data_IF_816968250042
#
_entry.id   IF_816968250042
#
_cell.length_a   1.000
_cell.length_b   1.000
_cell.length_c   1.000
_cell.angle_alpha   90.00
_cell.angle_beta   90.00
_cell.angle_gamma   90.00
#
_symmetry.space_group_name_H-M   'P 1'
#
loop_
_entity.id
_entity.type
_entity.pdbx_description
1 polymer ?
#
# COMPACT_ATOMS: atom_id res chain seq x y z
N UNK A 1 19.20 39.52 -4.75
CA UNK A 1 19.95 39.74 -5.93
C UNK A 1 20.21 37.80 -6.47
N UNK A 2 19.72 38.52 -8.24
CA UNK A 2 19.53 37.01 -8.94
C UNK A 2 20.83 36.66 -9.36
N UNK A 3 20.48 34.75 -9.01
CA UNK A 3 20.73 33.47 -10.29
C UNK A 3 21.71 33.79 -10.77
N UNK A 4 22.55 32.49 -10.71
CA UNK A 4 22.79 31.71 -11.63
C UNK A 4 23.87 30.30 -11.27
N UNK A 5 23.44 29.04 -11.17
CA UNK A 5 23.34 27.87 -12.38
C UNK A 5 24.80 27.72 -12.72
N UNK A 6 25.44 26.38 -12.30
CA UNK A 6 26.92 26.25 -12.84
C UNK A 6 26.22 24.29 -13.24
N UNK A 7 26.14 24.98 -14.08
CA UNK A 7 26.54 23.00 -14.74
C UNK A 7 28.03 22.61 -15.34
N UNK A 8 28.92 21.84 -14.87
CA UNK A 8 29.71 20.96 -14.74
C UNK A 8 29.85 19.70 -16.00
N UNK A 9 30.28 19.96 -17.02
CA UNK A 9 30.35 19.15 -18.01
C UNK A 9 32.20 19.16 -18.41
N UNK A 10 32.76 17.88 -17.99
CA UNK A 10 34.16 17.85 -19.12
C UNK A 10 34.37 16.16 -19.35
N UNK A 11 35.14 15.78 -20.61
CA UNK A 11 35.37 16.54 -21.73
C UNK A 11 36.07 15.62 -22.50
N UNK A 12 36.24 15.50 -23.82
CA UNK A 12 37.52 15.21 -24.85
C UNK A 12 36.88 14.03 -25.86
N UNK A 13 37.15 14.07 -27.55
CA UNK A 13 37.68 15.04 -28.57
C UNK A 13 36.67 15.08 -29.61
N UNK A 14 36.78 16.21 -30.24
CA UNK A 14 36.80 16.88 -31.27
C UNK A 14 36.98 16.45 -32.70
N UNK A 15 36.66 17.01 -34.18
CA UNK A 15 35.71 18.46 -34.53
C UNK A 15 35.17 18.28 -35.83
N UNK A 16 34.25 18.54 -36.34
CA UNK A 16 34.22 19.20 -37.56
C UNK A 16 33.15 20.59 -37.21
N UNK A 17 33.56 21.79 -37.92
CA UNK A 17 32.57 23.28 -37.95
C UNK A 17 32.11 23.42 -39.17
N UNK A 18 30.96 24.21 -39.03
CA UNK A 18 30.66 25.59 -39.94
C UNK A 18 29.23 24.62 -40.60
N UNK A 19 28.29 25.87 -39.96
CA UNK A 19 27.47 26.94 -40.75
C UNK A 19 26.13 26.49 -40.29
N UNK A 20 24.71 27.20 -40.37
CA UNK A 20 24.88 28.56 -40.66
C UNK A 20 24.27 29.35 -39.55
N UNK A 21 24.03 30.68 -39.39
CA UNK A 21 23.11 31.89 -38.28
C UNK A 21 22.38 32.28 -39.61
N UNK A 22 21.58 33.42 -38.65
CA UNK A 22 20.47 33.64 -38.78
C UNK A 22 18.80 32.99 -38.85
N UNK A 23 17.69 33.69 -38.17
CA UNK A 23 17.29 35.04 -37.94
C UNK A 23 16.36 34.92 -36.75
N UNK A 24 16.20 36.24 -36.55
CA UNK A 24 15.50 36.92 -35.22
C UNK A 24 14.08 36.65 -35.71
N UNK A 25 13.57 36.70 -34.57
CA UNK A 25 12.93 38.05 -33.79
C UNK A 25 12.21 38.33 -32.77
N UNK A 26 12.15 38.89 -31.62
CA UNK A 26 11.65 39.13 -30.40
C UNK A 26 10.44 40.10 -30.35
N UNK A 27 9.37 39.18 -29.67
CA UNK A 27 8.91 40.15 -28.54
C UNK A 27 7.05 40.60 -28.79
N UNK A 28 6.13 40.45 -28.01
CA UNK A 28 5.34 41.15 -27.06
C UNK A 28 4.33 40.56 -26.28
N UNK A 29 3.78 40.74 -25.15
CA UNK A 29 3.13 39.54 -24.29
C UNK A 29 1.93 39.76 -23.79
N UNK A 30 1.15 38.55 -23.32
CA UNK A 30 -0.04 38.12 -22.90
C UNK A 30 -0.86 39.39 -22.17
N UNK A 31 -1.98 39.41 -22.28
CA UNK A 31 -3.68 39.91 -22.04
C UNK A 31 -3.71 39.06 -20.28
N UNK A 32 -3.57 39.89 -19.15
CA UNK A 32 -4.36 39.78 -17.87
C UNK A 32 -5.73 39.18 -18.24
N UNK A 33 -6.22 38.48 -17.95
CA UNK A 33 -7.64 38.11 -17.27
C UNK A 33 -7.74 38.49 -16.02
N UNK A 34 -8.82 39.41 -15.24
CA UNK A 34 -9.49 39.55 -14.26
C UNK A 34 -10.31 38.56 -13.90
N UNK A 35 -10.15 38.09 -12.51
CA UNK A 35 -11.39 37.04 -12.25
C UNK A 35 -12.61 37.25 -11.98
N UNK A 36 -13.85 36.76 -12.38
CA UNK A 36 -15.25 36.85 -12.54
C UNK A 36 -15.92 36.43 -11.25
N UNK A 37 -16.07 37.19 -10.05
CA UNK A 37 -17.31 36.68 -9.03
C UNK A 37 -18.52 36.39 -10.09
N UNK A 38 -19.24 35.14 -9.46
CA UNK A 38 -20.09 35.08 -9.96
C UNK A 38 -21.14 34.54 -8.95
N UNK A 39 -22.45 35.00 -8.64
CA UNK A 39 -23.17 35.16 -7.63
C UNK A 39 -24.77 34.00 -7.94
N UNK A 40 -24.91 33.08 -7.48
CA UNK A 40 -25.85 32.65 -7.48
C UNK A 40 -27.00 32.96 -7.43
N UNK A 41 -28.20 32.80 -8.60
CA UNK A 41 -29.05 32.94 -8.56
C UNK A 41 -30.43 31.69 -8.78
N UNK A 42 -31.21 31.15 -8.19
CA UNK A 42 -32.44 30.04 -8.63
C UNK A 42 -32.97 30.24 -9.70
N UNK A 43 -33.32 29.08 -10.32
CA UNK A 43 -34.69 29.09 -10.66
C UNK A 43 -35.57 27.83 -11.41
N UNK A 44 -36.30 27.26 -10.48
CA UNK A 44 -37.10 26.04 -10.97
C UNK A 44 -36.68 24.78 -11.13
N UNK A 45 -37.37 24.05 -10.27
CA UNK A 45 -37.69 22.33 -11.31
C UNK A 45 -38.29 22.15 -12.91
N UNK A 46 -37.86 20.90 -13.33
CA UNK A 46 -39.06 20.36 -13.64
C UNK A 46 -38.95 18.74 -13.14
N UNK A 47 -39.70 18.10 -13.28
CA UNK A 47 -40.30 16.74 -13.10
C UNK A 47 -39.35 15.75 -13.09
N UNK A 48 -38.97 14.68 -12.43
CA UNK A 48 -38.98 13.19 -12.92
C UNK A 48 -39.57 12.97 -14.50
N UNK A 49 -38.59 12.29 -14.98
CA UNK A 49 -39.19 11.22 -15.90
C UNK A 49 -37.44 10.31 -15.84
N UNK A 50 -37.91 9.26 -14.78
CA UNK A 50 -37.21 7.67 -14.73
C UNK A 50 -37.00 7.13 -15.83
N UNK A 51 -36.32 6.98 -17.10
CA UNK A 51 -36.02 6.07 -17.86
C UNK A 51 -35.03 5.20 -17.81
N UNK A 52 -35.32 3.70 -17.37
CA UNK A 52 -34.25 2.35 -17.17
C UNK A 52 -34.32 2.32 -18.26
N UNK A 53 -32.67 2.94 -19.19
CA UNK A 53 -32.21 2.36 -20.50
C UNK A 53 -31.34 0.81 -19.87
N UNK A 54 -31.70 -0.05 -20.14
CA UNK A 54 -31.01 -1.31 -20.21
C UNK A 54 -30.41 -1.47 -21.47
N UNK A 55 -29.62 -1.04 -21.94
CA UNK A 55 -29.04 -1.82 -23.06
C UNK A 55 -28.04 -3.25 -22.94
N UNK A 56 -28.44 -3.74 -23.96
CA UNK A 56 -27.80 -5.11 -23.96
C UNK A 56 -26.60 -5.72 -24.16
N UNK A 57 -26.15 -6.72 -23.03
CA UNK A 57 -24.51 -6.94 -22.98
C UNK A 57 -23.89 -7.24 -24.37
N UNK A 58 -22.64 -6.86 -24.35
CA UNK A 58 -21.76 -6.99 -25.51
C UNK A 58 -20.88 -8.30 -24.62
N UNK A 59 -21.09 -9.43 -24.59
CA UNK A 59 -20.60 -10.46 -24.15
C UNK A 59 -20.72 -12.21 -25.04
N UNK A 60 -20.21 -12.39 -25.76
CA UNK A 60 -20.27 -13.69 -26.53
C UNK A 60 -20.04 -15.28 -25.23
N UNK A 61 -21.27 -15.18 -23.97
CA UNK A 61 -21.24 -16.24 -23.86
C UNK A 61 -22.80 -16.75 -23.61
N UNK A 62 -23.47 -17.78 -23.54
CA UNK A 62 -24.92 -17.80 -23.37
C UNK A 62 -25.14 -17.93 -21.68
N UNK A 63 -26.01 -17.03 -21.53
CA UNK A 63 -27.07 -16.64 -19.98
C UNK A 63 -25.64 -17.18 -18.85
N UNK A 64 -24.56 -16.26 -19.12
CA UNK A 64 -23.86 -15.97 -17.62
C UNK A 64 -25.03 -15.43 -16.48
N UNK A 65 -25.51 -16.01 -15.53
CA UNK A 65 -26.16 -15.43 -14.30
C UNK A 65 -25.29 -14.61 -13.81
N UNK A 66 -24.34 -14.15 -13.48
CA UNK A 66 -23.64 -13.09 -13.28
C UNK A 66 -22.94 -11.63 -14.79
N UNK A 67 -23.80 -11.09 -14.13
CA UNK A 67 -23.39 -10.08 -15.52
C UNK A 67 -22.45 -8.87 -15.53
N UNK A 68 -21.21 -8.84 -16.51
CA UNK A 68 -20.64 -7.94 -17.01
C UNK A 68 -21.22 -6.59 -17.58
N UNK A 69 -21.04 -5.60 -16.56
CA UNK A 69 -22.24 -4.10 -17.56
C UNK A 69 -21.04 -3.77 -18.36
N UNK A 70 -21.41 -2.78 -19.11
CA UNK A 70 -20.94 -2.03 -20.64
C UNK A 70 -20.14 -1.06 -19.91
N UNK A 71 -19.71 -0.82 -18.73
CA UNK A 71 -19.18 -0.05 -17.86
C UNK A 71 -17.71 0.02 -18.21
N UNK A 72 -16.89 -0.88 -19.25
CA UNK A 72 -15.26 -0.88 -19.07
C UNK A 72 -14.93 0.24 -19.16
N UNK A 73 -13.72 0.60 -18.85
CA UNK A 73 -12.80 1.22 -19.13
C UNK A 73 -11.48 1.14 -19.25
N UNK A 74 -10.58 1.69 -19.93
CA UNK A 74 -8.80 1.65 -19.44
C UNK A 74 -8.02 2.79 -20.17
N UNK A 75 -7.14 3.18 -19.70
CA UNK A 75 -6.19 4.15 -19.51
C UNK A 75 -4.67 3.99 -19.90
N UNK A 76 -3.91 4.78 -21.15
CA UNK A 76 -2.91 4.22 -20.67
C UNK A 76 -2.11 5.50 -20.56
N UNK A 77 -1.14 5.55 -19.79
CA UNK A 77 0.05 6.27 -20.21
C UNK A 77 1.70 5.40 -19.86
N UNK A 78 2.72 5.49 -20.86
CA UNK A 78 3.44 4.96 -21.36
C UNK A 78 3.30 3.36 -21.50
N UNK A 79 4.22 2.72 -20.79
CA UNK A 79 3.88 1.12 -20.92
C UNK A 79 2.50 0.98 -19.85
N UNK A 80 2.04 1.05 -19.24
CA UNK A 80 1.38 1.21 -18.05
C UNK A 80 -0.22 1.39 -18.74
N UNK A 81 -1.01 0.38 -18.23
CA UNK A 81 -2.36 0.41 -18.61
C UNK A 81 -3.01 0.14 -17.29
N UNK A 82 -3.96 0.51 -17.51
CA UNK A 82 -5.18 0.57 -16.12
C UNK A 82 -6.41 -0.10 -16.60
N UNK A 83 -7.29 -0.75 -16.36
CA UNK A 83 -8.69 -1.30 -16.90
C UNK A 83 -9.58 -1.51 -15.73
N UNK A 84 -10.68 -1.16 -16.10
CA UNK A 84 -11.93 -1.11 -14.72
C UNK A 84 -12.87 -2.01 -15.07
N UNK A 85 -13.74 -2.81 -14.49
CA UNK A 85 -15.56 -3.27 -15.07
C UNK A 85 -15.99 -3.64 -14.20
N UNK A 86 -16.79 -4.26 -14.38
CA UNK A 86 -17.91 -4.17 -13.08
C UNK A 86 -18.93 -5.76 -13.56
N UNK A 87 -18.53 -6.54 -12.23
CA UNK A 87 -19.89 -7.35 -12.51
C UNK A 87 -20.59 -7.21 -11.09
N UNK A 88 -22.25 -7.47 -11.74
CA UNK A 88 -23.10 -7.52 -11.07
C UNK A 88 -24.27 -9.08 -10.60
N UNK A 89 -24.12 -9.07 -9.03
CA UNK A 89 -25.01 -9.79 -8.78
C UNK A 89 -26.45 -10.03 -9.24
N UNK A 90 -27.42 -10.87 -9.73
CA UNK A 90 -28.66 -9.89 -9.71
C UNK A 90 -29.67 -10.98 -9.03
N UNK A 91 -29.18 -11.88 -8.55
CA UNK A 91 -29.76 -12.55 -7.66
C UNK A 91 -30.02 -11.98 -6.38
N UNK A 92 -31.38 -12.09 -5.83
CA UNK A 92 -31.18 -11.70 -4.44
C UNK A 92 -30.94 -12.38 -3.43
N UNK A 93 -30.98 -13.66 -3.31
CA UNK A 93 -30.35 -14.63 -1.87
C UNK A 93 -29.00 -15.27 -2.17
N UNK A 94 -28.55 -15.08 -3.70
CA UNK A 94 -27.37 -16.29 -3.97
C UNK A 94 -26.00 -15.60 -3.64
N UNK A 95 -24.98 -16.07 -3.51
CA UNK A 95 -23.81 -15.13 -3.66
C UNK A 95 -23.34 -16.62 -4.52
N UNK A 96 -22.46 -15.49 -6.04
CA UNK A 96 -21.31 -16.48 -6.31
C UNK A 96 -20.17 -16.64 -5.92
N UNK A 97 -19.99 -17.65 -6.16
CA UNK A 97 -18.41 -18.23 -5.45
C UNK A 97 -17.69 -18.28 -6.79
N UNK A 98 -16.29 -18.13 -6.18
CA UNK A 98 -14.84 -18.62 -7.00
C UNK A 98 -14.67 -17.96 -8.74
N UNK A 99 -15.23 -16.69 -8.94
CA UNK A 99 -15.07 -15.70 -9.95
C UNK A 99 -13.82 -15.81 -10.37
N UNK A 100 -13.66 -16.45 -11.60
CA UNK A 100 -12.22 -16.30 -12.18
C UNK A 100 -12.63 -15.68 -13.21
N UNK A 101 -11.33 -14.53 -13.90
CA UNK A 101 -11.23 -13.58 -15.25
C UNK A 101 -10.14 -13.53 -15.70
N UNK A 102 -10.27 -12.76 -17.09
CA UNK A 102 -8.79 -13.34 -17.82
C UNK A 102 -9.56 -11.62 -18.38
N UNK A 103 -8.58 -10.47 -18.66
CA UNK A 103 -8.69 -9.00 -18.71
C UNK A 103 -7.42 -9.44 -20.44
N UNK A 104 -7.85 -8.89 -21.62
CA UNK A 104 -6.87 -9.27 -22.97
C UNK A 104 -6.92 -7.48 -23.54
N UNK A 105 -5.97 -7.58 -23.53
CA UNK A 105 -5.28 -6.19 -24.16
C UNK A 105 -4.82 -6.57 -26.38
N UNK A 106 -5.65 -5.29 -26.75
CA UNK A 106 -5.48 -6.15 -28.22
C UNK A 106 -5.32 -4.69 -28.78
N UNK A 107 -4.25 -4.54 -29.92
CA UNK A 107 -4.16 -3.87 -31.05
C UNK A 107 -4.46 -3.39 -31.82
N UNK A 108 -4.87 -2.30 -32.51
CA UNK A 108 -5.24 -1.45 -33.70
C UNK A 108 -5.98 -2.66 -35.04
N UNK A 109 -4.94 -4.04 -34.74
CA UNK A 109 -5.50 -4.71 -36.24
C UNK A 109 -5.92 -5.86 -34.87
N UNK A 110 -6.41 -5.88 -33.83
CA UNK A 110 -7.38 -7.13 -33.26
C UNK A 110 -6.11 -7.81 -32.99
N UNK A 111 -4.89 -7.86 -32.64
CA UNK A 111 -3.84 -8.81 -32.34
C UNK A 111 -3.63 -9.06 -30.67
N UNK A 112 -3.83 -9.90 -29.86
CA UNK A 112 -3.50 -9.94 -28.44
C UNK A 112 -1.96 -9.68 -28.37
N UNK A 113 -2.28 -8.59 -27.17
CA UNK A 113 -0.74 -7.61 -26.99
C UNK A 113 -0.32 -8.34 -26.06
N UNK A 114 -1.60 -8.81 -24.89
CA UNK A 114 -0.89 -9.37 -23.64
C UNK A 114 -2.93 -9.82 -23.12
N UNK A 115 -2.41 -10.47 -21.71
CA UNK A 115 -3.58 -10.59 -20.62
C UNK A 115 -3.04 -10.93 -19.26
N UNK A 116 -4.29 -10.62 -18.28
CA UNK A 116 -3.85 -11.13 -17.29
C UNK A 116 -5.56 -11.74 -16.60
N UNK A 117 -4.69 -12.53 -15.34
CA UNK A 117 -5.59 -13.43 -15.04
C UNK A 117 -5.69 -13.28 -13.38
N UNK A 118 -6.81 -12.78 -12.75
CA UNK A 118 -7.20 -12.98 -11.51
C UNK A 118 -8.40 -13.59 -11.00
N UNK A 119 -8.82 -13.55 -9.52
CA UNK A 119 -9.88 -14.15 -9.28
C UNK A 119 -10.66 -13.04 -8.01
N UNK A 120 -12.20 -13.18 -8.15
CA UNK A 120 -12.78 -12.26 -6.88
C UNK A 120 -13.55 -13.48 -6.25
N UNK A 121 -12.98 -13.81 -4.84
CA UNK A 121 -14.19 -15.23 -4.37
C UNK A 121 -15.44 -14.83 -4.05
N UNK A 122 -15.93 -13.94 -3.78
CA UNK A 122 -17.49 -13.97 -3.77
C UNK A 122 -18.16 -12.56 -4.43
N UNK A 123 -19.33 -12.65 -4.98
CA UNK A 123 -20.03 -11.44 -5.37
C UNK A 123 -21.04 -11.83 -4.62
N UNK A 124 -21.66 -11.03 -3.69
CA UNK A 124 -23.14 -10.78 -2.89
C UNK A 124 -23.95 -10.57 -3.75
N UNK A 125 -25.70 -10.94 -2.94
CA UNK A 125 -26.35 -10.09 -3.60
C UNK A 125 -26.56 -9.15 -3.74
N UNK A 126 -27.39 -8.98 -5.47
CA UNK A 126 -27.64 -7.92 -5.79
C UNK A 126 -26.37 -6.61 -5.56
N UNK A 127 -24.80 -7.54 -6.10
CA UNK A 127 -24.06 -6.64 -5.19
C UNK A 127 -23.21 -6.47 -6.77
N UNK A 128 -22.97 -4.90 -7.42
CA UNK A 128 -22.13 -4.56 -7.83
C UNK A 128 -20.84 -4.35 -7.81
N UNK A 129 -20.00 -5.38 -8.24
CA UNK A 129 -18.89 -4.75 -7.93
C UNK A 129 -17.87 -4.37 -8.81
N UNK A 130 -16.89 -3.10 -8.51
CA UNK A 130 -16.37 -2.82 -9.40
C UNK A 130 -14.70 -3.08 -9.36
N UNK A 131 -14.17 -3.99 -10.54
CA UNK A 131 -13.04 -4.33 -10.53
C UNK A 131 -11.74 -4.12 -11.31
N UNK A 132 -10.44 -3.78 -11.22
CA UNK A 132 -9.34 -3.52 -11.26
C UNK A 132 -8.16 -3.79 -10.96
N UNK A 133 -7.79 -3.78 -12.89
CA UNK A 133 -6.20 -4.17 -13.05
C UNK A 133 -5.50 -3.38 -13.65
N UNK A 134 -4.34 -3.38 -13.33
CA UNK A 134 -2.75 -2.69 -13.96
C UNK A 134 -2.30 -3.48 -14.80
N UNK A 135 -1.79 -3.29 -15.98
CA UNK A 135 -1.02 -3.95 -17.22
C UNK A 135 0.40 -3.38 -16.56
N UNK A 136 1.68 -3.80 -17.09
CA UNK A 136 2.63 -3.45 -17.64
C UNK A 136 3.63 -3.85 -19.19
N UNK A 137 3.38 -3.43 -19.75
CA UNK A 137 3.94 -3.51 -21.47
C UNK A 137 5.41 -3.77 -21.40
N UNK A 138 5.72 -4.84 -22.06
CA UNK A 138 7.27 -4.59 -22.14
C UNK A 138 8.08 -3.68 -22.98
N UNK A 139 7.06 -3.14 -23.48
CA UNK A 139 7.54 -1.88 -24.35
C UNK A 139 6.64 -0.99 -24.47
N UNK A 140 6.89 0.11 -23.95
CA UNK A 140 6.54 1.65 -23.95
C UNK A 140 5.81 2.37 -24.94
N UNK A 141 6.18 1.73 -26.11
CA UNK A 141 5.92 2.44 -27.65
C UNK A 141 4.50 1.23 -27.84
N UNK A 142 3.73 0.45 -26.94
CA UNK A 142 3.08 -0.75 -27.73
C UNK A 142 1.50 0.02 -26.96
N UNK A 143 1.08 0.77 -28.15
CA UNK A 143 -0.50 0.89 -28.05
C UNK A 143 -1.90 0.25 -27.99
N UNK A 144 -2.46 0.26 -26.72
CA UNK A 144 -3.46 -0.39 -26.64
C UNK A 144 -4.67 0.07 -27.78
N UNK A 145 -5.70 -0.63 -27.48
CA UNK A 145 -6.98 -0.31 -29.16
C UNK A 145 -7.99 -0.69 -28.31
N UNK A 146 -7.77 -1.65 -27.85
CA UNK A 146 -9.39 -2.25 -27.50
C UNK A 146 -9.07 -2.98 -25.87
N UNK A 147 -9.71 -3.60 -25.17
CA UNK A 147 -9.91 -5.08 -24.18
C UNK A 147 -10.90 -5.49 -24.32
N UNK A 148 -10.84 -6.76 -23.93
CA UNK A 148 -11.93 -8.00 -23.54
C UNK A 148 -11.76 -8.15 -21.92
N UNK A 149 -13.16 -8.88 -21.80
CA UNK A 149 -13.01 -9.27 -20.13
C UNK A 149 -13.48 -10.97 -20.55
N UNK A 150 -13.24 -11.72 -20.08
CA UNK A 150 -13.78 -13.27 -20.11
C UNK A 150 -13.70 -13.19 -18.56
N UNK A 151 -15.07 -13.73 -18.06
CA UNK A 151 -15.08 -14.63 -16.93
C UNK A 151 -16.19 -15.92 -16.30
N UNK A 152 -15.83 -16.60 -15.61
CA UNK A 152 -16.29 -17.78 -15.46
C UNK A 152 -16.66 -17.26 -13.66
N UNK A 153 -17.39 -18.44 -13.22
CA UNK A 153 -17.44 -18.75 -11.73
C UNK A 153 -17.69 -20.38 -11.26
N UNK A 154 -16.99 -20.71 -10.36
CA UNK A 154 -16.94 -21.97 -9.51
C UNK A 154 -18.49 -21.80 -9.48
N UNK A 155 -19.16 -21.62 -8.42
CA UNK A 155 -20.43 -22.27 -8.20
C UNK A 155 -21.32 -21.16 -7.52
N UNK A 156 -22.48 -21.50 -7.33
CA UNK A 156 -23.12 -20.22 -6.47
C UNK A 156 -24.29 -21.31 -5.15
N UNK A 157 -24.08 -20.07 -3.83
CA UNK A 157 -24.78 -20.72 -3.13
C UNK A 157 -25.74 -20.18 -1.91
N UNK A 158 -26.80 -20.24 -1.17
CA UNK A 158 -27.68 -19.58 -1.00
C UNK A 158 -27.02 -18.37 0.82
N UNK A 159 -27.52 -17.25 0.63
CA UNK A 159 -26.16 -16.65 1.06
C UNK A 159 -26.67 -16.75 2.52
N UNK A 160 -27.83 -16.56 3.09
CA UNK A 160 -28.22 -17.39 4.82
C UNK A 160 -27.75 -16.68 6.11
N UNK A 161 -27.61 -15.04 5.38
CA UNK A 161 -27.10 -14.45 6.30
C UNK A 161 -25.43 -13.91 6.25
N UNK A 162 -24.73 -14.55 5.46
CA UNK A 162 -23.51 -14.40 4.60
C UNK A 162 -23.75 -13.21 3.59
N UNK A 163 -22.84 -11.98 4.26
CA UNK A 163 -23.29 -10.68 3.73
C UNK A 163 -22.00 -10.20 3.39
N UNK A 164 -20.89 -8.96 2.57
CA UNK A 164 -19.99 -8.35 2.86
C UNK A 164 -19.68 -7.77 4.60
N UNK A 165 -18.95 -8.06 4.53
CA UNK A 165 -18.90 -7.10 6.20
C UNK A 165 -18.64 -5.90 5.82
N UNK A 166 -17.88 -5.69 5.37
CA UNK A 166 -17.19 -4.77 4.68
C UNK A 166 -17.57 -3.28 4.05
N UNK A 167 -17.85 -2.03 4.63
CA UNK A 167 -17.49 -0.91 4.02
C UNK A 167 -16.83 0.22 3.75
N UNK A 168 -16.94 1.42 3.23
CA UNK A 168 -16.25 1.93 3.32
C UNK A 168 -16.54 3.83 3.55
N UNK A 169 -15.53 4.37 4.47
CA UNK A 169 -15.64 5.46 5.04
C UNK A 169 -14.60 7.01 4.44
N UNK A 170 -14.59 8.27 4.67
CA UNK A 170 -13.59 9.18 4.68
C UNK A 170 -12.87 8.67 3.46
N UNK A 171 -13.62 8.52 2.21
CA UNK A 171 -12.72 8.69 1.36
C UNK A 171 -12.00 9.75 0.21
N UNK A 172 -10.99 9.64 0.50
CA UNK A 172 -10.14 11.46 -0.60
C UNK A 172 -9.39 10.96 -1.35
N UNK A 173 -9.52 11.85 -2.54
CA UNK A 173 -8.65 11.76 -3.57
C UNK A 173 -7.86 12.97 -3.44
N UNK A 174 -6.36 12.78 -3.39
CA UNK A 174 -5.12 13.67 -3.72
C UNK A 174 -4.51 13.64 -4.42
N UNK A 175 -4.54 14.40 -5.48
CA UNK A 175 -3.67 14.70 -6.65
C UNK A 175 -2.40 14.49 -6.71
N UNK A 176 -1.63 14.83 -5.35
CA UNK A 176 -0.64 14.59 -4.94
C UNK A 176 0.75 14.89 -6.38
N UNK A 177 0.79 15.77 -6.99
CA UNK A 177 1.59 16.06 -8.01
C UNK A 177 1.74 14.37 -9.33
N UNK A 178 2.48 13.98 -9.64
CA UNK A 178 2.59 12.80 -10.75
C UNK A 178 1.84 11.70 -10.32
N UNK A 179 1.97 11.49 -8.55
CA UNK A 179 1.49 10.30 -8.17
C UNK A 179 0.47 10.28 -7.42
N UNK A 180 -1.34 10.47 -8.04
CA UNK A 180 -2.72 11.04 -7.34
C UNK A 180 -2.60 9.31 -6.13
N UNK A 181 -3.24 9.79 -5.05
CA UNK A 181 -3.53 8.52 -4.15
C UNK A 181 -4.68 8.93 -3.59
N UNK A 182 -5.42 7.75 -3.27
CA UNK A 182 -6.99 7.71 -2.84
C UNK A 182 -6.41 7.17 -1.02
N UNK A 183 -6.84 7.91 -0.24
CA UNK A 183 -6.80 7.50 1.44
C UNK A 183 -8.11 7.46 1.40
N UNK A 184 -8.39 6.26 2.78
CA UNK A 184 -9.53 6.21 3.54
C UNK A 184 -10.20 4.72 3.93
N UNK A 185 -10.93 4.76 4.93
CA UNK A 185 -11.34 3.70 5.94
C UNK A 185 -11.85 2.45 5.18
N UNK A 186 -11.92 1.45 5.94
CA UNK A 186 -12.20 0.16 5.39
C UNK A 186 -13.28 -0.21 7.08
N UNK A 187 -14.27 -0.59 7.54
CA UNK A 187 -15.11 -0.71 8.44
C UNK A 187 -15.12 -2.16 8.20
N UNK A 188 -14.86 -3.07 9.04
CA UNK A 188 -15.81 -4.40 9.17
C UNK A 188 -16.55 -4.79 10.04
N UNK A 189 -18.37 -5.02 10.10
CA UNK A 189 -19.01 -4.87 10.81
C UNK A 189 -19.19 -6.55 11.47
N UNK A 190 -18.46 -7.63 11.13
CA UNK A 190 -18.22 -8.87 11.71
C UNK A 190 -17.52 -9.32 13.09
N UNK A 191 -18.19 -9.59 13.72
CA UNK A 191 -17.47 -9.71 15.36
C UNK A 191 -15.70 -10.17 15.18
N UNK A 192 -15.94 -10.70 14.33
CA UNK A 192 -14.08 -11.19 13.63
C UNK A 192 -13.20 -10.90 12.94
N UNK A 193 -11.93 -10.79 12.91
CA UNK A 193 -10.65 -9.63 12.07
C UNK A 193 -10.67 -10.70 11.09
N UNK A 194 -10.43 -10.17 10.24
CA UNK A 194 -10.19 -10.48 8.72
C UNK A 194 -8.66 -10.24 8.33
N UNK A 195 -8.05 -11.01 7.68
CA UNK A 195 -6.74 -10.64 6.90
C UNK A 195 -6.62 -10.54 5.56
N UNK A 196 -5.73 -9.86 4.86
CA UNK A 196 -5.69 -10.03 3.50
C UNK A 196 -6.78 -9.27 2.82
N UNK A 197 -7.49 -8.44 2.79
CA UNK A 197 -8.26 -7.64 2.25
C UNK A 197 -8.04 -6.85 1.16
N UNK A 198 -8.56 -7.35 -0.18
CA UNK A 198 -8.45 -5.94 -1.20
C UNK A 198 -9.40 -5.56 -1.20
N UNK A 199 -8.59 -3.91 -1.41
CA UNK A 199 -9.87 -2.61 -1.91
C UNK A 199 -9.81 -2.04 -3.12
N UNK A 200 -10.54 -2.52 -3.90
CA UNK A 200 -10.35 -1.61 -5.90
C UNK A 200 -10.92 -0.71 -5.97
N UNK A 201 -10.16 0.45 -5.92
CA UNK A 201 -10.39 2.16 -5.97
C UNK A 201 -10.96 2.41 -7.50
N UNK A 202 -12.04 2.91 -7.54
CA UNK A 202 -12.31 3.59 -9.03
C UNK A 202 -12.69 4.92 -8.81
N UNK A 203 -12.07 6.15 -9.91
CA UNK A 203 -11.77 7.17 -9.98
C UNK A 203 -13.05 8.04 -10.61
N UNK A 204 -14.07 8.67 -10.61
CA UNK A 204 -14.72 9.02 -11.79
C UNK A 204 -14.84 10.99 -11.47
N UNK A 205 -15.27 11.37 -12.99
CA UNK A 205 -15.50 12.82 -13.11
C UNK A 205 -16.58 13.41 -12.86
N UNK A 206 -17.00 14.46 -12.95
CA UNK A 206 -18.04 15.05 -12.57
C UNK A 206 -19.75 14.45 -13.50
N UNK A 207 -19.28 13.85 -14.65
CA UNK A 207 -19.83 13.57 -15.58
C UNK A 207 -20.62 12.10 -15.02
N UNK A 208 -19.59 11.23 -13.81
CA UNK A 208 -19.89 10.33 -13.65
C UNK A 208 -19.21 8.28 -14.63
N UNK A 209 -18.26 9.23 -15.69
CA UNK A 209 -17.25 8.25 -16.32
C UNK A 209 -16.32 7.71 -15.33
N UNK A 210 -15.35 6.46 -15.55
CA UNK A 210 -14.45 5.75 -15.11
C UNK A 210 -13.25 7.12 -15.52
N UNK A 211 -12.85 7.40 -14.98
CA UNK A 211 -11.19 8.47 -15.34
C UNK A 211 -10.03 7.57 -14.98
N UNK A 212 -10.05 6.32 -14.08
CA UNK A 212 -9.10 5.82 -13.38
C UNK A 212 -9.07 5.09 -12.38
N UNK A 213 -8.06 4.93 -10.99
CA UNK A 213 -8.32 3.78 -10.08
C UNK A 213 -6.83 3.02 -9.84
N UNK A 214 -7.09 2.45 -9.03
CA UNK A 214 -6.09 1.66 -8.33
C UNK A 214 -6.59 0.23 -7.86
N UNK A 215 -5.68 -0.32 -6.80
CA UNK A 215 -6.34 -1.22 -5.52
C UNK A 215 -4.61 -1.54 -4.77
N UNK A 216 -5.23 -1.67 -3.34
CA UNK A 216 -4.30 -1.89 -2.67
C UNK A 216 -4.30 -3.28 -1.67
N UNK A 217 -3.80 -3.34 -0.67
CA UNK A 217 -4.35 -4.59 0.25
C UNK A 217 -3.97 -4.10 1.45
N UNK A 218 -4.78 -4.85 2.97
CA UNK A 218 -4.70 -4.14 3.81
C UNK A 218 -4.93 -5.63 4.85
N UNK A 219 -4.06 -5.64 5.43
CA UNK A 219 -2.97 -6.77 6.29
C UNK A 219 -4.35 -7.64 7.02
N UNK A 220 -4.90 -6.96 8.21
CA UNK A 220 -6.33 -7.24 8.05
C UNK A 220 -7.17 -6.05 8.69
N UNK A 221 -8.70 -6.21 9.23
CA UNK A 221 -9.43 -4.83 9.56
C UNK A 221 -9.75 -5.98 10.83
N UNK A 222 -9.73 -4.97 11.50
CA UNK A 222 -9.98 -6.05 13.11
C UNK A 222 -11.62 -5.98 13.78
N UNK A 223 -12.48 -6.93 14.19
CA UNK A 223 -13.63 -7.23 14.72
C UNK A 223 -14.68 -5.71 15.11
N UNK A 224 -15.11 -5.57 14.28
CA UNK A 224 -16.84 -4.66 14.94
C UNK A 224 -15.65 -2.97 14.76
N UNK A 225 -14.46 -3.32 14.22
CA UNK A 225 -13.77 -1.80 14.06
C UNK A 225 -12.96 -1.59 12.37
N UNK A 226 -12.51 -0.73 12.35
CA UNK A 226 -11.70 -0.21 10.94
C UNK A 226 -10.35 -0.24 11.25
N UNK A 227 -9.70 -0.37 9.34
CA UNK A 227 -8.71 0.14 9.35
C UNK A 227 -8.46 1.03 8.22
N UNK A 228 -7.67 1.97 8.34
CA UNK A 228 -7.12 2.94 7.43
C UNK A 228 -6.36 2.38 5.80
N UNK A 229 -6.62 3.05 4.82
CA UNK A 229 -5.78 1.74 3.78
C UNK A 229 -5.15 3.57 2.99
N UNK A 230 -3.74 3.51 1.78
CA UNK A 230 -3.68 4.98 1.50
C UNK A 230 -3.32 3.94 0.07
N UNK A 231 -3.33 4.02 -0.87
CA UNK A 231 -2.72 3.66 -2.56
C UNK A 231 -2.84 4.82 -3.51
N UNK A 232 -1.36 4.39 -4.09
CA UNK A 232 -1.90 5.31 -5.35
C UNK A 232 -2.55 4.68 -6.60
N UNK A 233 -2.62 5.75 -6.96
CA UNK A 233 -4.15 5.32 -8.17
C UNK A 233 -3.34 5.79 -9.65
N UNK A 234 -3.93 5.67 -10.73
CA UNK A 234 -3.67 6.26 -11.64
C UNK A 234 -5.15 7.29 -12.24
N UNK A 235 -4.36 8.07 -12.48
CA UNK A 235 -5.52 9.56 -12.74
C UNK A 235 -5.59 10.21 -14.49
N UNK A 236 -6.42 9.32 -15.61
CA UNK A 236 -6.29 10.35 -16.72
C UNK A 236 -7.35 11.49 -17.07
N UNK A 237 -8.02 11.79 -16.42
CA UNK A 237 -9.08 12.67 -16.28
C UNK A 237 -9.00 13.24 -14.84
N UNK A 238 -9.75 14.72 -14.47
CA UNK A 238 -10.08 15.27 -13.32
C UNK A 238 -11.08 14.26 -12.64
N UNK A 239 -10.77 14.10 -11.09
CA UNK A 239 -11.38 13.25 -10.34
C UNK A 239 -12.06 13.97 -9.47
N UNK A 240 -13.74 14.05 -9.91
CA UNK A 240 -14.44 14.01 -8.71
C UNK A 240 -15.37 13.42 -6.92
N UNK A 241 -14.97 11.86 -7.67
CA UNK A 241 -15.39 11.12 -6.63
C UNK A 241 -14.83 9.61 -6.79
N UNK A 242 -14.98 8.92 -5.86
CA UNK A 242 -14.51 7.81 -5.85
C UNK A 242 -15.04 6.58 -5.28
N UNK A 243 -14.90 5.56 -5.61
CA UNK A 243 -15.63 4.64 -5.03
C UNK A 243 -15.02 3.50 -4.81
N UNK A 244 -15.15 2.55 -3.66
CA UNK A 244 -14.04 1.62 -2.91
C UNK A 244 -14.69 0.12 -2.96
N UNK A 245 -14.43 -0.87 -3.11
CA UNK A 245 -15.04 -2.32 -3.31
C UNK A 245 -14.34 -3.34 -2.68
N UNK A 246 -14.26 -3.05 -1.15
CA UNK A 246 -13.46 -4.06 -0.41
C UNK A 246 -14.47 -5.56 -0.48
N UNK A 247 -13.03 -6.78 -0.94
CA UNK A 247 -13.12 -7.44 -0.63
C UNK A 247 -12.15 -8.69 -0.32
N UNK A 248 -12.56 -10.23 0.15
CA UNK A 248 -12.06 -11.16 0.56
C UNK A 248 -11.31 -11.43 -0.79
N UNK A 249 -9.52 -12.18 0.03
CA UNK A 249 -8.88 -12.44 -0.88
C UNK A 249 -9.19 -14.18 -0.95
N UNK A 250 -8.35 -15.31 -1.46
CA UNK A 250 -8.17 -16.31 -1.16
C UNK A 250 -7.30 -16.47 -0.23
N UNK A 251 -6.38 -15.88 0.01
CA UNK A 251 -6.02 -15.90 1.31
C UNK A 251 -5.82 -15.29 2.61
N UNK A 252 -7.68 -15.29 2.44
CA UNK A 252 -7.79 -13.91 3.56
C UNK A 252 -8.31 -14.96 4.17
N UNK A 253 -7.41 -14.99 5.99
CA UNK A 253 -7.79 -15.81 7.04
C UNK A 253 -8.89 -15.10 8.39
N UNK A 254 -9.35 -15.72 9.20
CA UNK A 254 -10.38 -15.44 9.85
C UNK A 254 -9.67 -15.74 10.98
N UNK A 255 -9.98 -14.60 11.82
CA UNK A 255 -9.34 -14.44 13.16
C UNK A 255 -10.75 -14.76 14.35
N UNK A 256 -11.05 -15.55 15.15
CA UNK A 256 -12.25 -15.33 16.08
C UNK A 256 -11.82 -14.64 17.09
N UNK A 257 -12.82 -14.11 17.03
CA UNK A 257 -12.98 -13.26 18.66
C UNK A 257 -11.72 -12.47 18.75
N UNK A 258 -11.27 -11.79 20.22
CA UNK A 258 -10.48 -10.68 20.82
C UNK A 258 -8.73 -10.52 21.11
N UNK A 259 -9.21 -12.43 22.09
CA UNK A 259 -8.46 -12.64 23.15
C UNK A 259 -6.76 -12.78 23.38
N UNK A 260 -6.63 -12.68 21.56
CA UNK A 260 -5.41 -12.78 20.95
C UNK A 260 -4.77 -11.22 20.36
N UNK A 261 -5.60 -9.82 20.93
CA UNK A 261 -4.91 -8.65 21.13
C UNK A 261 -4.25 -8.19 22.28
N UNK A 262 -4.17 -9.06 23.18
CA UNK A 262 -3.27 -8.86 24.34
C UNK A 262 -2.14 -9.35 24.31
N UNK A 263 -1.73 -10.11 23.60
CA UNK A 263 -0.26 -11.34 23.31
C UNK A 263 0.28 -10.53 22.77
N UNK A 264 0.42 -9.68 22.11
CA UNK A 264 1.47 -8.55 22.02
C UNK A 264 1.46 -6.92 22.26
N UNK A 265 2.07 -6.46 22.54
CA UNK A 265 1.70 -5.11 23.37
C UNK A 265 2.92 -4.18 22.72
N UNK A 266 2.11 -3.09 22.17
CA UNK A 266 3.20 -1.56 22.11
C UNK A 266 3.31 -1.25 22.95
N UNK A 267 4.82 -1.25 23.68
CA UNK A 267 5.22 -0.50 25.36
C UNK A 267 5.52 0.87 24.76
N UNK A 268 6.36 1.33 23.36
CA UNK A 268 6.53 2.98 23.19
C UNK A 268 6.44 2.77 22.03
N UNK A 269 6.38 3.70 21.00
CA UNK A 269 6.03 4.81 20.26
C UNK A 269 6.27 6.12 19.36
N UNK A 270 6.67 6.44 18.56
CA UNK A 270 6.80 8.13 18.34
C UNK A 270 7.03 8.09 16.61
N UNK A 271 6.34 8.49 16.18
CA UNK A 271 6.01 9.31 15.16
C UNK A 271 5.90 10.86 14.69
N UNK A 272 6.32 11.25 13.63
CA UNK A 272 6.79 12.95 13.52
C UNK A 272 6.61 13.01 11.99
N UNK A 273 6.43 13.74 11.22
CA UNK A 273 6.79 14.39 10.22
C UNK A 273 7.96 15.25 10.36
N UNK A 274 8.57 15.10 9.25
CA UNK A 274 10.42 15.39 8.69
C UNK A 274 10.02 16.90 7.88
N UNK A 275 10.77 17.66 7.72
CA UNK A 275 10.68 18.79 7.05
C UNK A 275 10.52 18.92 5.47
N UNK A 276 10.30 17.22 5.20
CA UNK A 276 9.90 17.34 3.66
C UNK A 276 8.47 16.49 3.81
N UNK A 277 8.04 16.17 4.95
CA UNK A 277 6.76 15.87 4.73
C UNK A 277 6.78 14.49 5.13
N UNK A 278 7.52 13.62 4.76
CA UNK A 278 7.73 11.94 5.04
C UNK A 278 7.59 11.56 6.63
N UNK A 279 6.73 10.88 7.23
CA UNK A 279 7.04 10.48 8.47
C UNK A 279 7.70 9.42 8.74
N UNK A 280 8.50 9.36 9.90
CA UNK A 280 9.38 8.78 10.37
C UNK A 280 9.21 8.21 11.62
N UNK A 281 9.97 7.35 12.39
CA UNK A 281 9.60 6.66 13.18
C UNK A 281 9.80 5.37 14.07
N UNK A 282 9.08 4.78 14.68
CA UNK A 282 9.18 3.41 15.60
C UNK A 282 8.07 2.78 16.44
N UNK A 283 8.56 1.97 16.75
CA UNK A 283 7.81 1.14 17.96
C UNK A 283 8.86 -0.12 18.51
N UNK A 284 8.21 -0.28 19.76
CA UNK A 284 8.80 -1.22 20.53
C UNK A 284 7.58 -2.59 20.64
N UNK A 285 7.70 -3.66 20.49
CA UNK A 285 6.98 -4.43 20.45
C UNK A 285 7.01 -5.50 21.45
N UNK A 286 6.37 -5.97 22.20
CA UNK A 286 6.52 -7.15 23.88
C UNK A 286 5.31 -8.45 23.35
N UNK A 287 6.19 -9.43 23.19
CA UNK A 287 5.17 -10.74 23.47
C UNK A 287 4.95 -10.79 24.77
N UNK A 288 3.68 -11.55 24.82
CA UNK A 288 3.07 -11.74 26.07
C UNK A 288 2.92 -12.60 27.01
N UNK A 289 2.97 -13.90 26.03
CA UNK A 289 2.60 -15.33 26.17
C UNK A 289 4.10 -16.06 26.05
N UNK A 290 4.44 -17.42 26.17
CA UNK A 290 5.08 -18.61 26.87
C UNK A 290 5.50 -18.66 25.14
N UNK A 291 4.52 -19.15 24.18
CA UNK A 291 4.87 -19.12 22.83
C UNK A 291 5.65 -18.60 21.76
N UNK A 292 6.47 -19.27 20.91
CA UNK A 292 7.03 -18.57 19.75
C UNK A 292 5.92 -18.01 18.95
N UNK A 293 5.73 -16.93 18.34
CA UNK A 293 5.18 -16.13 17.38
C UNK A 293 6.13 -16.26 16.61
N UNK A 294 5.08 -16.68 14.84
CA UNK A 294 5.73 -16.40 13.78
C UNK A 294 4.76 -15.82 12.80
N UNK A 295 5.34 -14.48 11.54
CA UNK A 295 4.12 -14.13 10.86
C UNK A 295 3.15 -13.02 11.46
N UNK A 296 3.77 -12.61 12.37
CA UNK A 296 2.91 -11.05 13.49
C UNK A 296 3.33 -10.17 12.38
N UNK A 297 1.99 -9.26 12.21
CA UNK A 297 1.50 -8.24 11.63
C UNK A 297 1.57 -6.73 12.30
N UNK A 298 2.35 -5.53 12.37
CA UNK A 298 1.97 -4.39 12.72
C UNK A 298 1.67 -3.52 11.32
N UNK A 299 0.21 -2.58 11.87
CA UNK A 299 0.22 -1.92 10.77
C UNK A 299 0.08 -0.18 11.69
N UNK A 300 0.17 0.89 10.79
CA UNK A 300 0.05 2.03 11.27
C UNK A 300 -0.47 3.31 10.65
N UNK A 301 -1.85 3.39 11.33
CA UNK A 301 -2.24 3.87 10.47
C UNK A 301 -2.32 5.78 10.85
N UNK A 302 -2.21 7.00 9.69
CA UNK A 302 -1.97 8.30 10.28
C UNK A 302 -3.25 8.92 10.16
N UNK A 303 -3.92 9.77 10.80
CA UNK A 303 -4.53 10.86 10.50
C UNK A 303 -4.16 12.13 11.00
N UNK A 304 -4.88 13.26 10.16
CA UNK A 304 -5.20 14.35 9.80
C UNK A 304 -6.02 15.10 11.34
N UNK A 305 -5.84 16.22 11.41
CA UNK A 305 -6.94 16.57 12.75
C UNK A 305 -8.57 16.49 12.88
N UNK A 306 -9.16 16.31 11.50
CA UNK A 306 -10.19 15.69 11.50
C UNK A 306 -10.63 14.39 10.69
N UNK A 307 -9.62 13.56 11.39
CA UNK A 307 -9.69 12.25 11.59
C UNK A 307 -9.76 11.83 10.31
N UNK A 308 -9.34 12.37 8.73
CA UNK A 308 -9.08 11.79 7.31
C UNK A 308 -7.73 11.04 7.61
N UNK A 309 -7.46 10.03 7.14
CA UNK A 309 -6.34 9.01 6.21
C UNK A 309 -5.46 9.96 5.69
N UNK A 310 -4.19 10.29 6.36
CA UNK A 310 -3.03 10.73 5.82
C UNK A 310 -2.09 9.69 4.77
N UNK A 311 -1.73 8.53 5.36
CA UNK A 311 -0.84 7.55 5.44
C UNK A 311 -0.95 5.75 6.13
N UNK A 312 -0.62 5.39 5.61
CA UNK A 312 -0.44 4.00 6.26
C UNK A 312 1.13 3.42 6.44
N UNK A 313 1.44 2.66 7.29
CA UNK A 313 2.87 2.06 7.30
C UNK A 313 2.60 0.68 7.91
N UNK A 314 3.18 -0.55 7.63
CA UNK A 314 3.19 -1.91 7.83
C UNK A 314 4.38 -2.71 7.84
N UNK A 315 4.77 -3.74 8.84
CA UNK A 315 5.52 -4.34 9.30
C UNK A 315 5.15 -5.86 9.38
N UNK A 316 5.80 -6.77 8.59
CA UNK A 316 5.74 -7.90 9.05
C UNK A 316 7.03 -8.60 10.40
N UNK A 317 6.89 -9.38 10.99
CA UNK A 317 7.27 -9.87 11.91
C UNK A 317 7.59 -10.94 11.96
N UNK A 318 8.33 -11.51 11.79
CA UNK A 318 9.21 -12.60 11.11
C UNK A 318 8.76 -13.75 12.13
N UNK A 319 9.30 -13.25 13.41
CA UNK A 319 8.99 -14.44 14.52
C UNK A 319 9.58 -13.22 15.87
N UNK A 320 8.48 -14.15 16.73
CA UNK A 320 8.77 -12.81 18.14
C UNK A 320 8.80 -14.30 19.43
N UNK A 321 9.77 -14.11 19.83
CA UNK A 321 10.38 -15.45 20.74
C UNK A 321 9.07 -15.27 22.32
N UNK A 322 9.19 -15.70 23.16
CA UNK A 322 8.09 -15.66 24.41
C UNK A 322 8.76 -14.43 25.35
N UNK A 323 8.21 -13.49 25.80
CA UNK A 323 8.18 -12.19 26.64
C UNK A 323 9.55 -11.05 25.61
N UNK A 324 10.14 -11.91 24.67
CA UNK A 324 10.89 -10.39 23.96
C UNK A 324 10.41 -9.65 23.57
N UNK A 325 11.35 -8.48 23.49
CA UNK A 325 10.99 -6.97 22.88
C UNK A 325 11.64 -6.85 22.16
N UNK A 326 11.37 -6.81 20.74
CA UNK A 326 12.33 -6.06 19.38
C UNK A 326 11.84 -4.90 19.60
N UNK A 327 12.39 -3.83 19.02
CA UNK A 327 12.15 -2.33 18.20
C UNK A 327 12.29 -2.18 16.24
N UNK A 328 10.86 -1.52 16.40
CA UNK A 328 10.98 -1.82 14.77
C UNK A 328 10.69 -0.42 14.21
N UNK A 329 11.30 0.16 13.21
CA UNK A 329 11.18 1.36 12.43
C UNK A 329 10.31 1.12 11.15
N UNK A 330 9.09 0.87 10.87
CA UNK A 330 8.51 0.36 9.78
C UNK A 330 8.93 1.25 8.28
N UNK A 331 8.47 0.64 7.38
CA UNK A 331 8.62 1.98 6.17
C UNK A 331 7.22 2.58 6.16
N UNK A 332 6.78 3.82 6.07
CA UNK A 332 5.66 4.59 6.10
C UNK A 332 5.42 4.83 4.22
N UNK A 333 4.41 4.79 3.65
CA UNK A 333 3.85 5.22 2.42
C UNK A 333 4.10 6.86 2.78
N UNK A 334 4.76 7.99 1.57
CA UNK A 334 4.67 8.90 1.23
C UNK A 334 3.68 9.46 1.31
N UNK A 335 3.04 10.95 2.92
CA UNK A 335 2.24 11.67 2.52
C UNK A 335 1.80 12.41 1.41
N UNK A 336 0.51 12.63 0.91
CA UNK A 336 0.05 13.78 0.38
C UNK A 336 1.19 15.09 0.57
N UNK A 337 1.37 15.39 -0.56
CA UNK A 337 2.31 16.80 -0.40
C UNK A 337 1.54 18.16 0.32
N UNK A 338 0.05 18.13 0.52
CA UNK A 338 -0.74 18.98 1.63
C UNK A 338 -1.03 18.34 2.61
N UNK A 339 -1.05 16.81 3.12
CA UNK A 339 -1.13 16.49 4.02
C UNK A 339 -0.79 17.20 5.20
N UNK A 340 -1.27 17.35 6.01
CA UNK A 340 -1.12 17.40 7.72
C UNK A 340 -1.40 16.41 8.91
N UNK A 341 -0.55 15.29 8.88
CA UNK A 341 -0.66 14.70 9.99
C UNK A 341 -1.11 15.09 11.23
N UNK A 342 -1.71 14.65 12.43
CA UNK A 342 -1.72 15.30 13.73
C UNK A 342 -1.76 14.17 14.75
N UNK A 343 -1.98 12.68 14.07
CA UNK A 343 -1.83 11.63 15.46
C UNK A 343 -1.61 10.72 14.65
N UNK A 344 -2.10 9.28 15.09
CA UNK A 344 -1.33 7.67 14.16
C UNK A 344 -2.50 6.95 15.58
N UNK A 345 -2.21 5.82 14.85
CA UNK A 345 -2.71 3.97 15.37
C UNK A 345 -1.55 3.11 15.24
N UNK A 346 -1.08 2.53 16.19
CA UNK A 346 -0.33 1.68 16.21
C UNK A 346 -0.92 0.38 16.39
N UNK A 347 -1.55 -0.66 15.40
CA UNK A 347 -1.87 -2.29 16.03
C UNK A 347 -1.18 -3.17 15.33
N UNK A 348 -0.97 -3.81 16.07
CA UNK A 348 -0.25 -5.25 16.01
C UNK A 348 -1.18 -6.63 15.88
N UNK A 349 -1.31 -7.72 15.05
CA UNK A 349 -2.36 -8.70 14.73
C UNK A 349 -1.17 -9.48 15.33
N UNK A 350 -0.83 -10.97 16.57
CA UNK A 350 -0.13 -11.45 16.67
C UNK A 350 -0.38 -12.61 15.45
N UNK A 351 0.87 -13.25 14.66
CA UNK A 351 0.69 -14.20 14.08
C UNK A 351 0.64 -15.76 14.08
N UNK A 352 0.73 -16.55 13.88
CA UNK A 352 1.13 -17.90 14.21
C UNK A 352 1.63 -18.73 15.26
N UNK A 353 1.02 -19.57 16.33
CA UNK A 353 1.96 -19.99 17.31
C UNK A 353 2.88 -21.42 16.76
N UNK A 354 3.65 -21.18 17.22
CA UNK A 354 4.96 -21.94 17.03
C UNK A 354 5.40 -22.98 18.52
N UNK A 355 5.25 -24.20 18.45
CA UNK A 355 4.90 -24.81 19.25
C UNK A 355 6.73 -25.88 19.58
N UNK A 356 7.20 -25.75 18.21
CA UNK A 356 8.30 -26.97 18.35
C UNK A 356 8.99 -26.05 17.89
N UNK A 357 9.45 -24.65 18.42
CA UNK A 357 10.38 -23.62 17.55
C UNK A 357 11.64 -24.15 18.65
N UNK A 358 12.99 -24.21 18.11
CA UNK A 358 14.01 -24.59 18.59
C UNK A 358 14.29 -23.78 19.81
N UNK A 359 14.11 -22.54 19.71
CA UNK A 359 14.19 -21.28 21.16
C UNK A 359 13.24 -20.75 22.02
N UNK A 360 13.61 -20.57 22.85
CA UNK A 360 12.59 -19.99 24.17
C UNK A 360 13.00 -18.51 24.30
N UNK A 361 14.64 -18.47 24.33
CA UNK A 361 14.98 -17.23 24.28
C UNK A 361 16.03 -16.85 23.09
N UNK A 362 16.15 -15.32 23.24
CA UNK A 362 17.39 -14.86 22.12
C UNK A 362 18.79 -14.82 22.48
N UNK A 363 18.96 -15.87 21.65
CA UNK A 363 20.73 -16.29 21.46
C UNK A 363 22.00 -14.80 21.62
N UNK A 364 21.00 -14.12 20.58
CA UNK A 364 21.80 -13.15 19.88
C UNK A 364 22.60 -11.48 20.97
N UNK A 365 23.72 -11.37 21.51
CA UNK A 365 24.19 -10.60 22.40
C UNK A 365 24.74 -9.31 21.63
N UNK A 366 23.97 -8.25 21.44
CA UNK A 366 24.56 -6.79 20.61
C UNK A 366 25.69 -6.60 22.04
N UNK A 367 26.92 -6.53 21.17
CA UNK A 367 28.31 -6.24 21.36
C UNK A 367 28.25 -4.17 21.82
N UNK A 368 27.89 -3.93 20.33
CA UNK A 368 27.83 -2.31 19.88
C UNK A 368 27.22 -2.37 18.86
N UNK A 369 27.08 -0.90 19.04
CA UNK A 369 25.99 -0.08 17.70
C UNK A 369 26.89 1.61 17.58
N UNK A 370 27.55 1.32 16.26
CA UNK A 370 28.00 2.91 16.48
C UNK A 370 27.21 3.22 14.77
N UNK A 371 27.15 4.74 14.37
CA UNK A 371 26.51 5.55 13.44
C UNK A 371 28.15 5.34 12.24
N UNK A 372 27.69 4.54 11.05
CA UNK A 372 28.63 4.86 9.72
C UNK A 372 28.13 5.47 8.73
N UNK A 373 28.52 5.31 7.79
CA UNK A 373 28.43 6.03 6.40
C UNK A 373 28.88 7.43 6.09
N UNK A 374 29.00 7.89 5.01
CA UNK A 374 29.09 9.32 5.20
C UNK A 374 28.51 10.32 5.33
N UNK A 375 27.08 10.40 5.62
CA UNK A 375 25.59 10.74 5.77
C UNK A 375 25.49 10.38 6.80
N UNK A 376 26.02 9.48 7.79
CA UNK A 376 25.58 9.29 9.47
C UNK A 376 24.20 8.59 8.86
N UNK A 377 24.41 7.96 8.15
CA UNK A 377 22.80 7.12 7.53
C UNK A 377 23.16 5.29 7.67
N UNK A 378 24.17 4.77 8.24
CA UNK A 378 23.88 3.56 8.50
C UNK A 378 24.40 3.61 10.30
N UNK A 379 24.36 2.23 10.19
CA UNK A 379 24.53 1.67 11.95
C UNK A 379 25.30 0.20 11.63
N UNK A 380 26.24 0.63 12.44
CA UNK A 380 27.09 -0.60 12.22
C UNK A 380 27.01 -1.64 13.70
N UNK A 381 26.12 -3.12 13.68
CA UNK A 381 25.62 -3.41 14.64
C UNK A 381 26.67 -4.67 14.70
N UNK A 382 27.34 -4.62 15.66
CA UNK A 382 28.18 -5.85 16.07
C UNK A 382 27.26 -6.73 16.97
N UNK A 383 27.26 -8.13 17.31
CA UNK A 383 26.61 -8.91 18.14
C UNK A 383 27.64 -10.16 18.02
N UNK A 384 27.17 -11.23 18.79
CA UNK A 384 27.57 -12.50 19.46
C UNK A 384 26.82 -13.49 19.25
N UNK A 385 26.60 -14.93 18.51
CA UNK A 385 25.93 -15.67 18.80
C UNK A 385 26.31 -16.26 20.00
N UNK A 386 25.55 -16.52 21.35
CA UNK A 386 25.94 -17.16 22.48
C UNK A 386 24.91 -18.44 22.30
N UNK A 387 24.45 -19.04 21.45
CA UNK A 387 24.12 -20.15 21.51
C UNK A 387 25.29 -21.43 20.95
N UNK A 388 24.88 -22.41 21.37
CA UNK A 388 25.96 -23.63 21.35
C UNK A 388 25.60 -24.38 19.64
N UNK A 389 25.36 -23.62 18.90
CA UNK A 389 24.99 -24.26 17.45
C UNK A 389 25.58 -23.03 16.34
N UNK A 390 26.10 -23.06 15.15
CA UNK A 390 25.99 -22.17 13.92
C UNK A 390 24.63 -21.87 14.10
N UNK A 391 24.37 -20.88 13.69
CA UNK A 391 23.30 -19.89 13.05
C UNK A 391 23.56 -19.15 11.84
N UNK A 392 22.74 -18.85 11.20
CA UNK A 392 22.43 -17.97 9.51
C UNK A 392 21.36 -17.82 9.57
N UNK A 393 20.55 -16.39 8.65
CA UNK A 393 19.56 -16.12 8.02
C UNK A 393 18.68 -15.43 9.49
N UNK A 394 19.40 -14.12 10.07
CA UNK A 394 18.82 -13.67 11.03
C UNK A 394 18.31 -12.23 10.83
N UNK A 395 17.57 -11.44 11.54
CA UNK A 395 17.23 -10.24 11.61
C UNK A 395 17.81 -9.12 11.74
N UNK A 396 18.27 -8.00 11.61
CA UNK A 396 18.94 -6.76 12.81
C UNK A 396 17.83 -5.62 12.16
N UNK A 397 17.49 -5.51 13.65
CA UNK A 397 16.48 -4.27 13.85
C UNK A 397 17.37 -3.42 14.75
N UNK A 398 17.26 -1.65 14.49
CA UNK A 398 17.47 -0.87 14.49
C UNK A 398 16.56 0.23 15.04
N UNK A 399 16.90 0.77 16.29
CA UNK A 399 15.87 1.83 16.25
C UNK A 399 16.94 3.16 17.17
N UNK A 400 16.70 4.28 16.68
CA UNK A 400 17.54 5.70 17.28
C UNK A 400 16.60 6.59 18.08
N UNK A 401 16.66 6.65 19.17
CA UNK A 401 16.81 7.57 20.31
C UNK A 401 17.16 8.69 20.54
N UNK A 402 16.24 9.95 20.45
CA UNK A 402 16.73 11.69 21.25
C UNK A 402 16.98 11.31 22.85
N UNK A 403 17.83 12.58 23.26
CA UNK A 403 17.84 12.85 25.01
C UNK A 403 17.19 12.50 25.76
N UNK A 404 15.52 13.11 25.12
CA UNK A 404 14.69 12.70 25.87
C UNK A 404 13.88 11.23 25.56
N UNK A 405 14.35 9.85 25.08
CA UNK A 405 13.87 8.88 24.90
C UNK A 405 13.10 8.90 23.90
N UNK A 406 12.64 9.71 23.19
CA UNK A 406 11.49 9.42 21.77
C UNK A 406 12.19 8.53 20.80
N UNK A 407 11.83 7.61 20.14
CA UNK A 407 12.07 7.27 19.20
C UNK A 407 12.10 8.23 18.09
N UNK A 408 13.47 8.24 17.12
CA UNK A 408 13.81 9.55 16.12
C UNK A 408 13.71 8.76 14.79
N UNK A 409 13.72 7.55 14.49
CA UNK A 409 13.71 6.88 13.28
C UNK A 409 14.27 5.73 13.35
N UNK A 410 14.85 4.98 12.48
CA UNK A 410 15.80 3.18 12.46
C UNK A 410 15.69 2.72 11.03
N UNK A 411 16.04 1.61 11.27
CA UNK A 411 15.68 0.99 9.94
C UNK A 411 15.86 -0.43 10.47
N UNK A 412 15.95 -1.63 9.71
CA UNK A 412 15.90 -3.16 9.36
C UNK A 412 17.04 -3.47 8.18
N UNK A 413 17.69 -4.37 8.41
CA UNK A 413 18.74 -5.77 7.40
C UNK A 413 18.81 -7.09 7.98
N UNK A 414 19.17 -7.47 7.13
CA UNK A 414 19.28 -9.17 7.43
C UNK A 414 20.82 -9.66 6.89
N UNK A 415 21.03 -10.89 7.65
CA UNK A 415 22.33 -11.39 7.11
C UNK A 415 22.49 -13.00 6.77
N UNK A 416 22.24 -13.27 5.84
CA UNK A 416 22.71 -15.28 5.33
C UNK A 416 23.73 -15.65 5.68
N UNK A 417 24.91 -15.19 6.14
CA UNK A 417 26.16 -15.41 6.47
C UNK A 417 26.40 -16.36 7.98
N UNK A 418 26.81 -17.71 8.01
CA UNK A 418 26.50 -18.43 9.15
C UNK A 418 27.69 -18.10 10.03
N UNK A 419 27.43 -17.90 11.11
CA UNK A 419 28.13 -17.38 12.81
C UNK A 419 28.16 -18.58 13.45
N UNK A 420 29.46 -19.26 13.61
CA UNK A 420 29.40 -20.50 14.82
C UNK A 420 29.27 -20.30 16.15
N UNK A 421 28.97 -21.00 17.08
CA UNK A 421 28.51 -20.87 18.41
C UNK A 421 29.88 -20.07 19.24
N UNK A 422 29.26 -18.76 19.36
CA UNK A 422 30.69 -18.34 20.10
C UNK A 422 30.97 -16.94 19.63
N UNK A 423 30.82 -16.85 18.21
CA UNK A 423 31.15 -16.48 17.18
C UNK A 423 30.33 -15.06 16.95
N UNK A 424 30.97 -13.51 16.82
CA UNK A 424 30.68 -12.50 15.84
C UNK A 424 30.58 -12.01 14.32
N UNK A 425 29.45 -11.63 14.77
CA UNK A 425 28.96 -10.81 13.56
C UNK A 425 29.35 -9.45 13.35
N UNK A 426 29.27 -8.42 12.27
CA UNK A 426 28.95 -6.95 12.05
C UNK A 426 27.71 -7.15 11.02
N UNK A 427 26.81 -6.35 11.13
CA UNK A 427 25.85 -5.56 10.05
C UNK A 427 26.09 -4.68 9.92
N UNK A 428 25.76 -3.57 8.65
CA UNK A 428 25.27 -2.37 8.69
C UNK A 428 24.21 -2.39 8.31
N UNK A 429 22.79 -1.83 8.90
CA UNK A 429 21.96 -1.64 8.81
C UNK A 429 21.37 -0.02 8.07
N UNK A 430 21.15 0.20 7.38
CA UNK A 430 20.61 1.45 6.92
C UNK A 430 19.35 2.25 7.31
N UNK A 431 19.71 3.46 7.96
CA UNK A 431 18.58 4.11 8.68
C UNK A 431 17.61 5.14 8.26
N UNK A 432 17.09 5.72 8.71
CA UNK A 432 15.91 6.62 7.98
C UNK A 432 15.31 7.39 9.40
N UNK A 433 15.58 8.68 9.42
CA UNK A 433 15.60 9.99 10.26
C UNK A 433 15.60 11.22 10.42
N UNK A 434 14.87 12.25 10.81
CA UNK A 434 15.16 13.66 9.90
C UNK A 434 16.44 14.51 10.70
N UNK A 435 17.37 15.00 9.74
CA UNK A 435 18.47 15.76 9.69
C UNK A 435 17.88 16.78 11.40
N UNK A 436 17.04 16.98 11.59
CA UNK A 436 16.32 18.21 12.14
C UNK A 436 16.90 17.37 13.85
N UNK A 437 16.57 15.99 14.23
CA UNK A 437 16.80 15.47 15.02
C UNK A 437 18.41 15.15 15.78
N UNK A 438 18.48 14.50 16.73
CA UNK A 438 20.57 14.51 17.31
C UNK A 438 20.11 13.00 17.69
N UNK A 439 20.80 12.18 17.67
CA UNK A 439 20.79 10.57 18.22
C UNK A 439 21.39 10.70 19.31
N UNK A 440 21.00 10.29 20.35
CA UNK A 440 21.61 10.27 21.58
C UNK A 440 22.12 8.64 22.41
N UNK A 441 21.04 7.88 21.63
CA UNK A 441 21.36 6.31 21.49
C UNK A 441 20.98 5.62 20.60
N UNK A 442 21.11 4.30 20.47
CA UNK A 442 21.11 3.47 19.48
C UNK A 442 20.46 2.24 19.87
N UNK A 443 19.68 1.56 20.04
CA UNK A 443 18.77 0.13 20.16
C UNK A 443 18.99 -0.83 19.20
N UNK A 444 19.85 -1.84 19.21
CA UNK A 444 19.70 -2.65 18.70
C UNK A 444 19.37 -3.98 18.59
N UNK A 445 17.96 -5.14 18.00
CA UNK A 445 18.01 -6.61 18.07
C UNK A 445 18.60 -7.48 16.74
N UNK A 446 19.35 -8.51 17.34
CA UNK A 446 19.54 -9.71 16.16
C UNK A 446 18.25 -10.76 16.66
N UNK A 447 17.71 -11.04 15.61
CA UNK A 447 16.58 -12.00 16.03
C UNK A 447 16.67 -13.11 15.00
N UNK A 448 16.77 -14.18 15.56
CA UNK A 448 16.06 -15.72 14.25
C UNK A 448 14.53 -15.10 13.64
N UNK A 449 14.60 -15.56 12.45
CA UNK A 449 12.98 -15.41 10.94
C UNK A 449 13.03 -16.57 10.57
N UNK A 450 12.03 -16.72 9.38
CA UNK A 450 11.55 -18.08 9.24
C UNK A 450 12.44 -18.66 8.87
N UNK A 451 13.67 -17.93 8.33
CA UNK A 451 14.65 -19.19 7.88
C UNK A 451 15.50 -19.70 8.48
N UNK A 452 15.64 -19.02 9.51
CA UNK A 452 16.91 -19.29 10.12
C UNK A 452 17.42 -20.56 10.36
N UNK A 453 18.65 -21.43 10.13
CA UNK A 453 19.03 -22.37 10.44
C UNK A 453 19.97 -22.82 11.82
N UNK A 454 19.74 -23.68 11.96
CA UNK A 454 21.07 -24.43 13.06
C UNK A 454 21.42 -25.69 13.06
N UNK A 455 22.52 -25.13 12.93
CA UNK A 455 23.46 -26.49 12.73
C UNK A 455 24.79 -26.51 13.43
#
# INVERSE_FOLDING_TARGET
MYKKQLFFVFFLIFPLIVGLACSFTAKEPAPTQTPVVITASAVDEPAEVVTEAVTEPVGSGALQDLVLLDNIFWGQDGGSVFAAFFLHNPKGDQVFEGIEYTVHLYDANGNEITSDYSTVRWIFPGQTFGIVLNFYLDDENTLVDSISVDWEYDSTFAADGFANPFTTSNILFWQNGDFPMVTGIINNSDPDTHSNIRANIICYNNAGDIVGGGYTYIDFVPGSDYMGFAAYVDAFDSVASVEVFPTFTYSSLLYEGSDFWSEISVLNDYFYSTTYGSLVGGFEVQSNIDTVLSNSVAVITFYDKDGNITSTGAFYINLLLPHQIIGISPWVLTPPDDAQTDSYDVLVLPGDYETDYELTENPFVVNSTAITGDYDNYVAVNFTNTYNKQVSELDVYVLLYDADGNIIGGGNDWTTEPIPAGGTMEVEVWIDYSDSKTIASIQAWVVPNYWTEFE
#
